data_IF_872122319864
#
_entry.id   IF_872122319864
#
_cell.length_a   1.000
_cell.length_b   1.000
_cell.length_c   1.000
_cell.angle_alpha   90.00
_cell.angle_beta   90.00
_cell.angle_gamma   90.00
#
_symmetry.space_group_name_H-M   'P 1'
#
loop_
_entity.id
_entity.type
_entity.pdbx_description
1 polymer ?
#
# COMPACT_ATOMS: atom_id res chain seq x y z
N UNK A 1 -0.01 1.61 25.61
CA UNK A 1 -1.16 1.52 24.67
C UNK A 1 -1.85 3.03 24.15
N UNK A 2 -2.42 3.52 25.36
CA UNK A 2 -2.91 5.29 25.47
C UNK A 2 -1.64 6.17 24.91
N UNK A 3 -0.22 5.58 25.17
CA UNK A 3 0.84 6.69 25.49
C UNK A 3 1.20 6.16 23.63
N UNK A 4 0.67 5.39 23.44
CA UNK A 4 1.72 5.07 21.90
C UNK A 4 0.48 5.31 20.93
N UNK A 5 -0.69 5.26 21.16
CA UNK A 5 -1.75 5.96 19.92
C UNK A 5 -1.62 7.49 20.51
N UNK A 6 -1.36 7.84 21.51
CA UNK A 6 -1.57 9.42 21.68
C UNK A 6 -0.08 10.45 20.70
N UNK A 7 1.10 9.46 20.72
CA UNK A 7 1.92 9.38 20.00
C UNK A 7 2.12 10.14 18.71
N UNK A 8 1.46 8.70 18.09
CA UNK A 8 0.89 8.30 16.40
C UNK A 8 0.20 9.08 16.39
N UNK A 9 -1.02 10.00 17.58
CA UNK A 9 -1.37 11.33 16.90
C UNK A 9 -1.04 12.34 16.48
N UNK A 10 -0.04 12.59 17.37
CA UNK A 10 0.57 13.63 17.78
C UNK A 10 1.40 13.59 16.29
N UNK A 11 2.19 12.01 15.82
CA UNK A 11 2.94 12.65 14.63
C UNK A 11 2.28 12.62 13.43
N UNK A 12 0.60 12.06 13.16
CA UNK A 12 -0.21 12.44 12.24
C UNK A 12 -0.30 13.80 12.11
N UNK A 13 -0.40 14.74 13.36
CA UNK A 13 -0.90 16.07 13.51
C UNK A 13 0.79 16.77 13.15
N UNK A 14 1.64 16.28 13.35
CA UNK A 14 2.85 17.36 12.93
C UNK A 14 3.25 17.26 11.35
N UNK A 15 2.85 16.08 10.88
CA UNK A 15 3.05 15.51 9.27
C UNK A 15 2.03 16.46 8.56
N UNK A 16 0.75 16.67 9.54
CA UNK A 16 -0.43 17.09 8.66
C UNK A 16 -0.12 18.46 8.84
N UNK A 17 0.67 19.23 9.57
CA UNK A 17 0.65 20.24 9.89
C UNK A 17 1.91 21.24 9.48
N UNK A 18 3.19 20.11 9.16
CA UNK A 18 4.40 20.20 8.34
C UNK A 18 3.72 20.64 6.46
N UNK A 19 2.79 19.80 6.33
CA UNK A 19 2.23 19.66 4.54
C UNK A 19 1.76 21.10 4.56
N UNK A 20 0.73 21.23 5.32
CA UNK A 20 0.17 22.56 5.24
C UNK A 20 1.01 23.98 5.20
N UNK A 21 2.17 24.05 6.32
CA UNK A 21 3.11 24.83 6.26
C UNK A 21 3.82 25.09 4.69
N UNK A 22 4.09 23.50 4.63
CA UNK A 22 4.93 23.48 3.19
C UNK A 22 3.98 24.02 2.01
N UNK A 23 2.67 23.50 1.53
CA UNK A 23 2.06 24.23 0.71
C UNK A 23 1.87 26.03 0.80
N UNK A 24 1.49 26.31 2.23
CA UNK A 24 1.10 27.98 2.30
C UNK A 24 2.32 28.72 2.08
N UNK A 25 3.65 27.93 2.44
CA UNK A 25 4.97 28.86 2.15
C UNK A 25 5.27 28.51 0.96
N UNK A 26 5.62 28.05 0.41
CA UNK A 26 5.45 27.27 -1.30
C UNK A 26 4.85 28.42 -1.92
N UNK A 27 3.41 28.79 -1.71
CA UNK A 27 2.66 29.59 -2.40
C UNK A 27 2.85 30.78 -2.23
N UNK A 28 3.04 31.35 -1.15
CA UNK A 28 4.09 32.59 -1.06
C UNK A 28 5.50 32.79 -1.27
N UNK A 29 6.24 32.00 -1.47
CA UNK A 29 7.65 31.95 -2.07
C UNK A 29 8.05 31.80 -3.32
N UNK A 30 7.37 30.53 -3.73
CA UNK A 30 7.42 29.99 -5.43
C UNK A 30 6.27 29.72 -5.77
N UNK A 31 5.60 30.99 -6.82
CA UNK A 31 4.08 30.77 -7.30
C UNK A 31 4.51 29.77 -8.11
N UNK A 32 5.00 29.51 -8.96
CA UNK A 32 5.54 28.26 -10.11
C UNK A 32 5.62 26.93 -9.53
N UNK A 33 6.25 27.02 -8.25
CA UNK A 33 6.15 25.30 -7.95
C UNK A 33 4.91 25.21 -7.31
N UNK A 34 4.39 25.78 -6.90
CA UNK A 34 2.67 25.78 -6.17
C UNK A 34 2.19 25.45 -7.23
N UNK A 35 2.07 26.41 -8.13
CA UNK A 35 1.34 25.82 -9.98
C UNK A 35 1.39 24.60 -9.94
N UNK A 36 2.40 23.98 -10.33
CA UNK A 36 3.50 22.87 -10.32
C UNK A 36 2.57 21.79 -9.97
N UNK A 37 2.42 22.27 -8.37
CA UNK A 37 2.06 21.03 -7.30
C UNK A 37 0.92 21.14 -7.15
N UNK A 38 -0.21 21.97 -7.72
CA UNK A 38 -1.25 22.01 -7.44
C UNK A 38 -2.11 21.80 -8.92
N UNK A 39 -0.95 21.99 -9.66
CA UNK A 39 -1.90 21.51 -11.44
C UNK A 39 -2.95 20.61 -11.56
N UNK A 40 -3.62 20.14 -12.19
CA UNK A 40 -4.87 19.45 -11.86
C UNK A 40 -4.38 17.82 -12.68
N UNK A 41 -4.60 16.66 -11.89
CA UNK A 41 -3.84 15.43 -12.07
C UNK A 41 -2.29 15.40 -11.47
N UNK A 42 -1.72 16.54 -11.51
CA UNK A 42 -0.13 16.60 -10.76
C UNK A 42 -0.09 15.27 -9.85
N UNK A 43 -0.66 14.71 -9.15
CA UNK A 43 -0.43 13.45 -8.34
C UNK A 43 0.07 12.17 -9.06
N UNK A 44 -1.13 12.14 -10.11
CA UNK A 44 -1.60 11.09 -10.67
C UNK A 44 -0.43 11.26 -12.09
N UNK A 45 -0.11 12.07 -12.68
CA UNK A 45 1.10 12.46 -13.71
C UNK A 45 2.30 12.37 -12.66
N UNK A 46 2.47 12.11 -11.80
CA UNK A 46 3.87 12.07 -10.47
C UNK A 46 4.11 10.38 -10.51
N UNK A 47 2.78 10.28 -10.11
CA UNK A 47 2.46 8.46 -9.93
C UNK A 47 2.83 7.92 -11.25
N UNK A 48 2.15 7.68 -12.13
CA UNK A 48 2.83 7.56 -13.72
C UNK A 48 4.27 7.52 -13.58
N UNK A 49 4.76 8.66 -13.60
CA UNK A 49 6.46 9.01 -13.76
C UNK A 49 7.35 7.83 -12.82
N UNK A 50 6.88 7.63 -11.63
CA UNK A 50 7.70 7.35 -10.80
C UNK A 50 7.38 5.56 -11.19
N UNK A 51 6.24 5.09 -11.06
CA UNK A 51 5.55 3.79 -11.17
C UNK A 51 6.28 3.19 -12.58
N UNK A 52 6.87 3.95 -13.58
CA UNK A 52 7.23 3.62 -15.16
C UNK A 52 8.72 3.12 -14.59
N UNK A 53 9.24 4.21 -13.75
CA UNK A 53 10.35 3.68 -13.63
C UNK A 53 11.07 3.73 -12.79
N UNK A 54 10.33 2.98 -11.69
CA UNK A 54 11.05 2.20 -10.68
C UNK A 54 11.14 0.40 -11.19
N UNK A 55 11.89 -0.55 -10.39
CA UNK A 55 11.96 -1.40 -11.11
C UNK A 55 10.83 -2.46 -10.25
N UNK A 56 10.49 -3.29 -11.01
CA UNK A 56 9.03 -3.21 -10.91
C UNK A 56 9.14 -4.90 -10.05
N UNK A 57 9.34 -4.52 -8.54
CA UNK A 57 9.36 -5.51 -7.86
C UNK A 57 8.64 -6.49 -7.81
N UNK A 58 8.09 -7.59 -8.59
CA UNK A 58 7.17 -8.66 -8.46
C UNK A 58 5.85 -8.61 -9.14
N UNK A 59 5.82 -7.28 -9.41
CA UNK A 59 4.48 -7.19 -10.19
C UNK A 59 4.53 -5.64 -10.85
N UNK A 60 3.15 -5.39 -11.86
CA UNK A 60 3.42 -4.40 -11.89
C UNK A 60 1.81 -3.31 -11.92
N UNK A 61 1.39 -3.86 -11.12
CA UNK A 61 -0.30 -3.82 -10.61
C UNK A 61 -0.44 -2.19 -9.86
N UNK A 62 0.52 -1.76 -9.56
CA UNK A 62 0.49 -0.21 -9.38
C UNK A 62 0.72 0.92 -10.22
N UNK A 63 1.55 0.49 -11.18
CA UNK A 63 1.52 0.77 -12.63
C UNK A 63 -0.41 1.10 -13.37
N UNK A 64 0.12 -0.07 -13.64
CA UNK A 64 -1.33 -0.64 -14.19
C UNK A 64 -2.86 -0.11 -13.37
N UNK A 65 -2.45 -0.03 -12.22
CA UNK A 65 -3.66 1.38 -12.16
C UNK A 65 -3.99 2.59 -12.19
N UNK A 66 -2.74 3.09 -12.13
CA UNK A 66 -2.39 4.27 -12.57
C UNK A 66 -3.09 4.43 -13.91
N UNK A 67 -2.71 3.73 -14.91
CA UNK A 67 -2.88 3.45 -16.14
C UNK A 67 -4.39 3.38 -16.52
N UNK A 68 -5.16 2.91 -15.39
CA UNK A 68 -6.69 2.40 -15.92
C UNK A 68 -7.13 4.24 -15.37
N UNK A 69 -6.48 4.35 -14.49
CA UNK A 69 -6.84 5.81 -13.89
C UNK A 69 -6.68 6.84 -14.69
N UNK A 70 -5.56 6.73 -15.19
CA UNK A 70 -5.80 7.83 -16.98
C UNK A 70 -6.19 7.56 -17.88
N UNK A 71 -6.72 6.47 -18.11
CA UNK A 71 -7.26 5.77 -18.75
C UNK A 71 -9.06 6.82 -18.76
N UNK A 72 -9.63 6.43 -17.51
CA UNK A 72 -10.63 6.97 -17.12
C UNK A 72 -11.44 8.45 -17.32
N UNK A 73 -10.00 9.33 -16.59
CA UNK A 73 -10.00 10.32 -16.75
C UNK A 73 -9.59 11.27 -17.74
N UNK A 74 -9.03 10.40 -18.95
CA UNK A 74 -8.20 10.55 -20.11
C UNK A 74 -8.53 12.45 -20.46
N UNK A 75 -9.59 12.65 -20.90
CA UNK A 75 -10.71 13.73 -21.34
C UNK A 75 -10.32 14.87 -20.32
N UNK A 76 -10.13 14.82 -19.32
CA UNK A 76 -10.08 15.74 -18.03
C UNK A 76 -8.53 16.06 -17.60
N UNK A 77 -7.80 14.93 -17.91
CA UNK A 77 -6.05 15.14 -17.89
C UNK A 77 -6.10 15.97 -19.28
N UNK A 78 -6.14 15.50 -20.25
CA UNK A 78 -5.75 16.33 -21.30
C UNK A 78 -7.13 16.80 -22.32
N UNK A 79 -7.23 18.39 -21.59
CA UNK A 79 -8.40 19.07 -22.01
C UNK A 79 -8.29 19.30 -23.51
N UNK A 80 -7.23 19.00 -24.09
CA UNK A 80 -6.80 19.70 -25.31
C UNK A 80 -6.85 18.53 -26.10
N UNK A 81 -6.28 17.23 -25.64
CA UNK A 81 -6.59 16.84 -26.71
C UNK A 81 -7.45 16.45 -27.72
N UNK A 82 -7.56 16.38 -29.04
CA UNK A 82 -8.24 15.74 -30.07
C UNK A 82 -8.29 14.61 -30.82
N UNK A 83 -7.27 13.13 -29.54
CA UNK A 83 -6.63 12.72 -30.02
C UNK A 83 -7.49 11.79 -29.12
N UNK A 84 -8.08 10.38 -29.15
CA UNK A 84 -8.26 9.34 -27.79
C UNK A 84 -7.36 9.12 -27.39
N UNK A 85 -7.29 8.26 -26.33
CA UNK A 85 -5.99 8.14 -25.04
C UNK A 85 -5.55 7.03 -26.37
N UNK A 86 -4.03 6.78 -26.26
CA UNK A 86 -3.04 6.59 -26.96
C UNK A 86 -2.98 4.85 -25.95
N UNK A 87 -3.54 4.68 -24.85
CA UNK A 87 -3.84 3.20 -24.27
C UNK A 87 -5.39 2.84 -24.12
N UNK A 88 -5.08 1.59 -24.25
CA UNK A 88 -7.01 1.04 -23.90
C UNK A 88 -6.29 -0.46 -23.32
N UNK A 89 -7.87 -0.48 -22.41
CA UNK A 89 -8.05 -1.72 -21.70
C UNK A 89 -9.47 -2.23 -21.73
N UNK A 90 -9.35 -3.71 -21.86
CA UNK A 90 -11.18 -4.00 -21.88
C UNK A 90 -11.77 -3.44 -20.22
N UNK A 91 -12.78 -3.39 -20.33
CA UNK A 91 -14.31 -3.20 -19.41
C UNK A 91 -13.85 -4.02 -18.02
N UNK A 92 -13.21 -5.55 -18.52
CA UNK A 92 -13.11 -6.25 -17.92
C UNK A 92 -11.60 -6.79 -17.14
N UNK A 93 -10.60 -6.09 -17.88
CA UNK A 93 -9.79 -6.09 -17.26
C UNK A 93 -9.29 -4.58 -16.79
N UNK A 94 -9.74 -3.81 -16.60
CA UNK A 94 -10.05 -2.22 -15.91
C UNK A 94 -10.70 -2.72 -14.45
N UNK A 95 -11.68 -3.71 -14.16
CA UNK A 95 -12.49 -3.72 -13.18
C UNK A 95 -11.61 -4.82 -12.79
N UNK A 96 -10.97 -5.77 -13.26
CA UNK A 96 -10.41 -6.81 -12.39
C UNK A 96 -9.10 -5.92 -12.01
N UNK A 97 -8.75 -5.36 -12.65
CA UNK A 97 -7.03 -3.98 -11.65
C UNK A 97 -7.31 -3.96 -11.22
N UNK A 98 -8.52 -3.34 -10.71
CA UNK A 98 -9.40 -2.59 -9.53
C UNK A 98 -9.21 -3.06 -8.00
N UNK A 99 -10.42 -4.17 -8.93
CA UNK A 99 -10.29 -5.40 -7.86
C UNK A 99 -9.18 -5.47 -6.72
N UNK A 100 -8.20 -6.24 -7.67
CA UNK A 100 -6.70 -6.81 -7.30
C UNK A 100 -6.21 -5.71 -6.88
N UNK A 101 -6.13 -4.41 -7.11
CA UNK A 101 -5.75 -3.09 -6.39
C UNK A 101 -6.06 -3.38 -4.96
N UNK A 102 -7.73 -3.60 -4.70
CA UNK A 102 -8.15 -3.60 -3.58
C UNK A 102 -8.02 -4.66 -2.58
N UNK A 103 -7.55 -5.81 -2.95
CA UNK A 103 -7.15 -6.95 -2.26
C UNK A 103 -6.26 -7.22 -1.57
N UNK A 104 -5.21 -6.11 -2.68
CA UNK A 104 -3.87 -6.34 -2.04
C UNK A 104 -3.41 -5.22 -0.84
N UNK A 105 -4.51 -3.74 -0.83
CA UNK A 105 -4.69 -2.77 0.04
C UNK A 105 -5.55 -3.45 1.34
N UNK A 106 -6.18 -4.58 1.35
CA UNK A 106 -7.05 -5.16 2.06
C UNK A 106 -6.23 -5.95 2.99
N UNK A 107 -5.42 -6.65 2.00
CA UNK A 107 -4.55 -7.26 2.49
C UNK A 107 -3.37 -6.76 3.67
N UNK A 108 -2.64 -6.03 2.96
CA UNK A 108 -1.69 -4.88 3.23
C UNK A 108 -2.06 -4.30 4.70
N UNK A 109 -2.95 -4.12 5.10
CA UNK A 109 -3.79 -3.50 5.90
C UNK A 109 -3.74 -4.76 7.21
N UNK A 110 -4.20 -5.56 6.66
CA UNK A 110 -4.38 -6.92 7.81
C UNK A 110 -3.03 -7.45 8.08
N UNK A 111 -1.90 -7.81 7.13
CA UNK A 111 -0.33 -7.47 7.59
C UNK A 111 -0.34 -6.60 8.71
N UNK A 112 -0.49 -5.03 8.21
CA UNK A 112 -0.43 -4.36 9.02
C UNK A 112 -0.43 -5.09 10.47
N UNK A 113 -1.60 -5.03 10.87
CA UNK A 113 -2.59 -5.12 11.71
C UNK A 113 -1.65 -6.78 12.72
N UNK A 114 -1.48 -7.73 11.88
CA UNK A 114 -0.74 -8.41 12.29
C UNK A 114 0.79 -8.60 13.18
N UNK A 115 1.53 -7.24 12.42
CA UNK A 115 2.89 -7.23 12.71
C UNK A 115 2.55 -6.15 13.72
N UNK A 116 1.76 -5.23 14.03
CA UNK A 116 1.57 -4.73 15.58
C UNK A 116 1.07 -5.48 16.45
N UNK A 117 0.23 -6.61 16.51
CA UNK A 117 -0.27 -8.01 17.33
C UNK A 117 0.79 -8.31 17.50
N UNK A 118 2.01 -8.48 16.94
CA UNK A 118 3.18 -9.29 17.77
C UNK A 118 4.15 -8.49 18.35
N UNK A 119 3.96 -7.10 17.92
CA UNK A 119 5.24 -6.45 18.06
C UNK A 119 6.71 -6.40 17.13
N UNK A 120 6.48 -6.55 15.81
CA UNK A 120 7.20 -6.43 14.74
C UNK A 120 7.83 -5.34 13.98
N UNK A 121 8.44 -5.15 13.47
CA UNK A 121 8.60 -3.77 12.57
C UNK A 121 8.09 -4.58 11.33
N UNK A 122 8.25 -2.86 10.39
CA UNK A 122 7.47 -3.52 8.53
C UNK A 122 8.30 -4.48 8.14
N UNK A 123 9.31 -4.72 8.53
CA UNK A 123 10.02 -6.26 7.72
C UNK A 123 10.08 -7.08 8.47
N UNK A 124 8.96 -7.43 9.75
CA UNK A 124 9.55 -8.40 10.52
C UNK A 124 10.35 -8.84 11.48
N UNK A 125 11.30 -7.59 11.67
CA UNK A 125 12.25 -7.44 12.63
C UNK A 125 11.93 -7.17 13.94
N UNK A 126 12.65 -8.01 14.81
CA UNK A 126 12.05 -7.86 16.36
C UNK A 126 13.62 -7.41 17.11
N UNK A 127 13.70 -6.83 17.78
CA UNK A 127 15.06 -6.89 18.75
C UNK A 127 14.92 -8.33 19.55
N UNK A 128 16.45 -9.06 19.80
CA UNK A 128 16.78 -10.03 20.31
C UNK A 128 15.81 -10.52 22.07
N UNK A 129 15.92 -8.95 22.65
CA UNK A 129 15.40 -8.82 23.72
C UNK A 129 13.71 -9.09 23.88
N UNK A 130 13.15 -9.02 22.59
CA UNK A 130 12.04 -9.02 22.63
C UNK A 130 11.42 -10.36 21.77
N UNK A 131 12.00 -10.99 20.86
CA UNK A 131 12.01 -12.38 19.92
C UNK A 131 11.23 -13.59 20.77
N UNK A 132 11.32 -13.96 21.81
CA UNK A 132 10.76 -15.28 22.58
C UNK A 132 9.30 -14.36 22.93
N UNK A 133 8.89 -13.49 22.85
CA UNK A 133 7.52 -12.66 23.03
C UNK A 133 7.20 -12.60 22.13
N UNK A 134 7.44 -11.88 21.03
CA UNK A 134 6.77 -12.20 19.60
C UNK A 134 6.18 -13.21 19.33
N UNK A 135 7.51 -14.52 19.04
CA UNK A 135 7.24 -16.03 19.00
C UNK A 135 6.02 -16.56 19.62
N UNK A 136 5.56 -15.91 20.93
CA UNK A 136 4.83 -16.19 21.47
C UNK A 136 3.69 -15.43 21.44
N UNK A 137 3.58 -14.26 20.88
CA UNK A 137 2.28 -13.52 20.40
C UNK A 137 1.88 -14.34 18.67
N UNK A 138 2.99 -14.40 17.86
CA UNK A 138 2.80 -15.10 16.58
C UNK A 138 2.11 -16.17 16.73
N UNK A 139 2.61 -17.56 17.37
CA UNK A 139 1.70 -18.71 17.87
C UNK A 139 0.77 -18.52 18.55
N UNK A 140 0.26 -17.60 18.91
CA UNK A 140 -1.16 -17.38 19.60
C UNK A 140 -1.68 -16.59 18.53
N UNK A 141 -1.68 -16.05 17.58
CA UNK A 141 -2.12 -15.36 16.86
C UNK A 141 -2.72 -16.61 15.56
N UNK A 142 -1.79 -17.30 15.42
CA UNK A 142 -1.93 -18.81 14.41
C UNK A 142 -2.34 -19.46 15.12
N UNK A 143 -3.06 -19.59 16.33
CA UNK A 143 -3.84 -20.37 17.07
C UNK A 143 -5.32 -20.00 16.71
N UNK A 144 -5.51 -18.47 17.33
CA UNK A 144 -6.73 -17.73 16.84
C UNK A 144 -7.39 -17.84 15.75
N UNK A 145 -6.25 -17.88 14.63
CA UNK A 145 -6.60 -18.19 13.49
C UNK A 145 -7.27 -19.47 13.08
N UNK A 146 -6.64 -20.36 13.14
CA UNK A 146 -7.46 -21.92 13.18
C UNK A 146 -8.38 -21.96 13.60
N UNK A 147 -9.22 -21.33 15.11
CA UNK A 147 -9.97 -21.44 15.65
C UNK A 147 -11.21 -20.19 14.88
N UNK A 148 -10.95 -19.82 14.29
CA UNK A 148 -11.70 -19.01 13.67
C UNK A 148 -12.17 -19.39 12.00
N UNK A 149 -11.34 -20.29 11.73
CA UNK A 149 -11.69 -21.32 10.63
C UNK A 149 -13.20 -21.65 9.91
N UNK A 150 -13.83 -21.48 9.49
CA UNK A 150 -15.13 -22.61 9.59
C UNK A 150 -14.97 -23.65 8.85
N UNK A 151 -13.99 -23.85 8.29
CA UNK A 151 -13.74 -25.22 7.68
C UNK A 151 -12.40 -25.96 7.71
N UNK A 152 -12.68 -27.13 7.47
CA UNK A 152 -11.08 -27.96 7.06
C UNK A 152 -10.47 -27.62 6.17
N UNK A 153 -10.81 -27.19 5.19
CA UNK A 153 -10.37 -26.21 3.81
C UNK A 153 -9.33 -25.30 3.90
N UNK A 154 -10.25 -23.98 4.41
CA UNK A 154 -9.53 -23.14 5.54
C UNK A 154 -8.22 -23.33 6.28
N UNK A 155 -8.39 -24.12 7.65
CA UNK A 155 -7.65 -24.52 8.36
C UNK A 155 -6.33 -25.22 7.74
N UNK A 156 -6.38 -25.71 7.19
CA UNK A 156 -5.26 -26.77 5.57
C UNK A 156 -4.88 -25.38 5.05
N UNK A 157 -5.68 -24.46 4.41
CA UNK A 157 -5.17 -23.25 4.05
C UNK A 157 -3.83 -22.35 4.73
N UNK A 158 -4.45 -22.13 5.75
CA UNK A 158 -3.65 -21.30 6.82
C UNK A 158 -2.06 -22.07 7.56
N UNK A 159 -2.95 -23.44 7.48
CA UNK A 159 -1.26 -24.33 8.18
C UNK A 159 -0.35 -24.04 7.28
N UNK A 160 -0.78 -24.32 6.00
CA UNK A 160 0.20 -24.61 4.56
C UNK A 160 0.70 -23.21 4.57
N UNK A 161 -0.08 -22.12 4.60
CA UNK A 161 0.34 -20.44 4.05
C UNK A 161 0.78 -19.63 5.02
N UNK A 162 0.80 -20.12 6.26
CA UNK A 162 1.21 -19.30 7.43
C UNK A 162 2.36 -17.60 7.28
N UNK A 163 1.69 -16.43 7.29
CA UNK A 163 2.73 -15.76 6.46
C UNK A 163 3.94 -15.11 7.67
N UNK A 164 4.04 -16.20 8.93
CA UNK A 164 5.17 -15.95 9.34
C UNK A 164 6.45 -17.20 9.66
N UNK A 165 5.52 -18.42 8.65
CA UNK A 165 6.38 -19.52 8.47
C UNK A 165 8.06 -19.05 7.47
N UNK A 166 8.86 -19.68 7.70
CA UNK A 166 10.10 -19.59 6.77
C UNK A 166 9.69 -20.54 5.49
N UNK A 167 9.70 -19.32 3.96
CA UNK A 167 9.67 -19.75 3.03
C UNK A 167 10.19 -20.27 2.46
N UNK A 168 10.73 -21.84 1.85
CA UNK A 168 11.53 -22.57 1.83
C UNK A 168 12.25 -22.14 0.01
N UNK A 169 12.85 -20.78 -0.38
CA UNK A 169 13.69 -20.46 -1.56
C UNK A 169 13.94 -21.61 -2.87
N UNK A 170 14.47 -22.58 -2.26
CA UNK A 170 14.67 -23.67 -3.29
C UNK A 170 14.44 -24.18 -3.73
N UNK A 171 12.87 -24.03 -3.98
CA UNK A 171 11.91 -24.49 -5.23
C UNK A 171 11.63 -23.41 -6.64
N UNK A 172 12.19 -22.25 -6.29
CA UNK A 172 12.78 -20.95 -7.27
C UNK A 172 14.12 -20.85 -7.79
N UNK A 173 14.91 -21.40 -6.95
CA UNK A 173 16.67 -21.54 -7.84
C UNK A 173 16.77 -22.47 -8.71
#
# INVERSE_FOLDING_TARGET
MEELEQFEQVELLRRRQLQYYYVKMTAEKNPEHYEALTYDFSALRRRLFHHASDPWEGDNMTLKADLVTLLKNWTEVNRDAKAACPISFSDDESTECLRLVRAQSEADEQFTACLEAIGAGAEGWVPVAHYDEAKRCERKLKADALDAAETEEERARIEENWIFDDFCEEDYM
#
